data_IF_492218381120
#
_entry.id   IF_492218381120
#
_cell.length_a   1.000
_cell.length_b   1.000
_cell.length_c   1.000
_cell.angle_alpha   90.00
_cell.angle_beta   90.00
_cell.angle_gamma   90.00
#
_symmetry.space_group_name_H-M   'P 1'
#
loop_
_entity.id
_entity.type
_entity.pdbx_description
1 polymer ?
#
# COMPACT_ATOMS: atom_id res chain seq x y z
N UNK A 1 -26.34 7.75 51.82
CA UNK A 1 -25.93 7.49 50.59
C UNK A 1 -24.97 7.22 49.97
N UNK A 2 -24.63 5.65 49.52
CA UNK A 2 -23.50 5.42 49.14
C UNK A 2 -22.89 5.64 48.35
N UNK A 3 -21.57 6.38 48.04
CA UNK A 3 -20.65 7.33 47.01
C UNK A 3 -20.35 5.98 45.82
N UNK A 4 -20.93 4.61 45.49
CA UNK A 4 -20.91 3.66 44.53
C UNK A 4 -21.09 4.12 43.47
N UNK A 5 -22.53 4.93 43.24
CA UNK A 5 -22.46 5.59 42.11
C UNK A 5 -21.60 6.56 41.52
N UNK A 6 -20.50 7.19 42.24
CA UNK A 6 -19.68 8.44 41.92
C UNK A 6 -18.80 7.40 41.14
N UNK A 7 -18.35 6.47 41.51
CA UNK A 7 -17.18 5.39 40.91
C UNK A 7 -18.02 4.83 39.81
N UNK A 8 -19.04 4.51 39.51
CA UNK A 8 -19.71 3.79 38.02
C UNK A 8 -19.87 5.23 37.14
N UNK A 9 -20.41 6.72 37.78
CA UNK A 9 -19.94 7.52 36.77
C UNK A 9 -18.88 7.87 35.87
N UNK A 10 -17.29 7.68 36.96
CA UNK A 10 -16.35 8.05 36.60
C UNK A 10 -15.95 7.06 35.66
N UNK A 11 -16.24 5.78 35.92
CA UNK A 11 -16.00 4.20 35.03
C UNK A 11 -16.73 4.40 33.40
N UNK A 12 -17.57 5.04 33.47
CA UNK A 12 -18.57 5.37 32.45
C UNK A 12 -18.30 6.38 31.58
N UNK A 13 -17.93 7.60 32.29
CA UNK A 13 -17.13 8.65 31.45
C UNK A 13 -15.81 8.45 30.89
N UNK A 14 -14.83 7.56 31.99
CA UNK A 14 -13.51 7.30 31.33
C UNK A 14 -13.78 6.07 29.88
N UNK A 15 -14.62 5.20 30.35
CA UNK A 15 -15.16 4.50 29.20
C UNK A 15 -15.35 5.74 27.74
N UNK A 16 -16.53 6.26 27.70
CA UNK A 16 -16.40 6.94 26.73
C UNK A 16 -15.39 7.99 26.27
N UNK A 17 -14.38 8.53 27.26
CA UNK A 17 -13.30 9.41 26.46
C UNK A 17 -12.23 8.43 25.85
N UNK A 18 -11.73 6.93 26.52
CA UNK A 18 -11.05 6.14 25.69
C UNK A 18 -12.13 6.07 23.91
N UNK A 19 -13.30 5.66 24.24
CA UNK A 19 -13.94 5.42 22.83
C UNK A 19 -13.67 6.62 21.67
N UNK A 20 -14.02 7.34 22.21
CA UNK A 20 -13.32 8.81 21.43
C UNK A 20 -12.18 9.27 20.89
N UNK A 21 -11.10 9.09 22.34
CA UNK A 21 -9.94 8.68 21.90
C UNK A 21 -9.76 8.08 20.39
N UNK A 22 -9.97 7.03 20.90
CA UNK A 22 -9.29 5.76 19.64
C UNK A 22 -10.42 5.78 18.01
N UNK A 23 -11.40 6.23 18.23
CA UNK A 23 -12.37 6.80 16.75
C UNK A 23 -11.78 7.97 16.32
N UNK A 24 -11.34 9.04 17.08
CA UNK A 24 -10.74 9.82 16.49
C UNK A 24 -9.40 10.13 15.73
N UNK A 25 -9.01 8.88 16.45
CA UNK A 25 -6.76 8.52 16.06
C UNK A 25 -7.18 7.71 14.81
N UNK A 26 -8.16 6.82 14.48
CA UNK A 26 -8.56 6.15 13.48
C UNK A 26 -9.23 6.75 12.24
N UNK A 27 -9.86 7.70 12.72
CA UNK A 27 -10.45 8.79 11.36
C UNK A 27 -9.08 9.54 11.36
N UNK A 28 -8.36 10.23 11.79
CA UNK A 28 -7.47 11.00 11.39
C UNK A 28 -6.56 10.33 10.60
N UNK A 29 -6.13 8.77 11.24
CA UNK A 29 -5.35 8.01 10.14
C UNK A 29 -5.83 7.85 9.17
N UNK A 30 -6.93 7.50 8.76
CA UNK A 30 -8.08 7.26 7.28
C UNK A 30 -7.79 8.49 6.86
N UNK A 31 -8.44 9.47 7.03
CA UNK A 31 -8.01 10.92 6.56
C UNK A 31 -6.82 11.33 6.09
N UNK A 32 -5.68 11.10 6.36
CA UNK A 32 -4.53 11.27 6.38
C UNK A 32 -3.79 10.33 5.31
N UNK A 33 -4.53 9.22 4.97
CA UNK A 33 -4.31 7.85 3.85
C UNK A 33 -5.21 8.65 2.63
N UNK A 34 -6.21 9.04 2.53
CA UNK A 34 -7.11 9.44 1.84
C UNK A 34 -6.48 10.80 1.25
N UNK A 35 -6.22 12.16 1.98
CA UNK A 35 -5.46 13.33 1.60
C UNK A 35 -4.44 12.51 0.64
N UNK A 36 -3.25 11.69 1.53
CA UNK A 36 -2.18 11.20 0.76
C UNK A 36 -2.78 10.84 -0.88
N UNK A 37 -3.38 10.01 -1.19
CA UNK A 37 -3.86 9.23 -2.33
C UNK A 37 -4.60 10.46 -3.10
N UNK A 38 -5.23 11.80 -2.97
CA UNK A 38 -5.84 12.35 -3.52
C UNK A 38 -4.37 13.22 -4.26
N UNK A 39 -3.80 13.67 -3.22
CA UNK A 39 -2.74 14.35 -3.60
C UNK A 39 -1.25 13.92 -4.15
N UNK A 40 -1.70 12.58 -4.25
CA UNK A 40 -0.52 11.73 -5.43
C UNK A 40 -1.49 11.56 -6.65
N UNK A 41 -2.72 11.71 -6.17
CA UNK A 41 -3.39 11.88 -7.80
C UNK A 41 -3.43 13.15 -8.66
N UNK A 42 -3.28 14.32 -8.13
CA UNK A 42 -3.48 15.52 -8.35
C UNK A 42 -1.48 15.58 -8.95
N UNK A 43 -0.73 15.07 -8.13
CA UNK A 43 0.63 15.07 -8.50
C UNK A 43 0.97 14.32 -10.10
N UNK A 44 0.51 13.36 -10.21
CA UNK A 44 0.19 12.45 -11.38
C UNK A 44 -0.18 12.67 -12.60
N UNK A 45 -1.57 13.86 -12.14
CA UNK A 45 -1.84 14.33 -13.35
C UNK A 45 -1.31 15.52 -14.01
N UNK A 46 -1.07 16.39 -12.87
CA UNK A 46 -0.70 17.95 -12.91
C UNK A 46 1.20 17.51 -13.52
N UNK A 47 1.59 16.49 -13.48
CA UNK A 47 2.82 15.73 -14.31
C UNK A 47 3.18 15.68 -15.60
N UNK A 48 1.55 15.00 -16.33
CA UNK A 48 1.26 14.20 -17.55
C UNK A 48 1.18 13.18 -17.48
N UNK A 49 1.55 12.40 -16.21
CA UNK A 49 2.35 11.08 -16.50
C UNK A 49 1.10 10.14 -16.79
N UNK A 50 -0.41 10.59 -16.11
CA UNK A 50 -1.36 10.07 -16.22
C UNK A 50 -2.66 10.94 -16.89
N UNK A 51 -3.28 10.86 -17.91
CA UNK A 51 -4.90 11.64 -18.31
C UNK A 51 -5.37 11.29 -16.98
N UNK A 52 -5.81 10.52 -16.65
CA UNK A 52 -7.06 9.91 -15.57
C UNK A 52 -6.42 9.52 -14.61
N UNK A 53 -7.29 9.16 -13.45
CA UNK A 53 -7.07 8.66 -12.17
C UNK A 53 -8.57 8.00 -12.25
N UNK A 54 -8.18 6.30 -11.87
CA UNK A 54 -9.16 5.50 -11.73
C UNK A 54 -9.12 4.90 -10.36
N UNK A 55 -7.51 4.41 -9.78
CA UNK A 55 -7.84 4.00 -8.53
C UNK A 55 -6.40 3.96 -8.10
N UNK A 56 -5.99 4.48 -6.80
CA UNK A 56 -4.86 4.27 -6.17
C UNK A 56 -4.57 3.43 -4.92
N UNK A 57 -3.40 2.84 -4.94
CA UNK A 57 -3.05 1.83 -4.09
C UNK A 57 -2.07 2.22 -3.34
N UNK A 58 -1.54 2.09 -1.97
CA UNK A 58 -0.67 1.91 -0.83
C UNK A 58 0.22 1.12 -1.23
N UNK A 59 1.38 1.25 -1.32
CA UNK A 59 2.73 0.23 -0.67
C UNK A 59 3.27 1.03 -0.33
N UNK A 60 3.95 -0.10 1.43
CA UNK A 60 4.84 0.36 2.30
C UNK A 60 6.18 0.19 2.45
N UNK A 61 6.65 -0.91 1.58
CA UNK A 61 7.77 -1.52 0.96
C UNK A 61 8.52 -2.13 2.59
N UNK A 62 9.48 -2.57 2.40
CA UNK A 62 9.96 -3.65 3.38
C UNK A 62 10.13 -3.26 4.83
N UNK A 63 10.87 -1.48 4.84
CA UNK A 63 11.25 -1.51 6.21
C UNK A 63 10.33 -0.55 7.16
N UNK A 64 10.26 0.19 7.88
CA UNK A 64 9.39 0.97 8.52
C UNK A 64 9.74 2.28 8.04
N UNK A 65 11.09 2.69 7.79
CA UNK A 65 11.56 4.04 7.29
C UNK A 65 11.38 4.41 5.98
N UNK A 66 10.55 3.21 5.07
CA UNK A 66 10.16 3.14 3.62
C UNK A 66 9.04 4.47 3.87
N UNK A 67 9.34 5.52 3.25
CA UNK A 67 8.44 6.34 2.82
C UNK A 67 7.15 5.52 1.97
N UNK A 68 5.96 5.48 1.80
CA UNK A 68 5.14 4.99 1.02
C UNK A 68 5.04 5.33 -0.17
N UNK A 69 4.93 3.94 -1.06
CA UNK A 69 4.34 4.35 -2.86
C UNK A 69 3.00 4.31 -3.00
N UNK A 70 2.48 5.66 -3.55
CA UNK A 70 1.60 5.89 -4.35
C UNK A 70 1.10 4.91 -5.69
N UNK A 71 0.67 4.17 -6.08
CA UNK A 71 0.45 3.58 -7.33
C UNK A 71 -1.14 3.83 -7.87
N UNK A 72 -1.23 5.11 -8.96
CA UNK A 72 -2.03 5.65 -9.45
C UNK A 72 -2.59 5.19 -10.26
N UNK A 73 -3.64 4.19 -10.94
CA UNK A 73 -3.58 3.93 -12.12
C UNK A 73 -4.97 4.57 -12.89
N UNK A 74 -4.50 4.14 -14.01
CA UNK A 74 -5.41 4.66 -15.17
C UNK A 74 -5.01 5.10 -16.35
N UNK A 75 -5.18 6.26 -17.07
CA UNK A 75 -4.67 5.84 -18.55
C UNK A 75 -3.87 7.28 -19.09
N UNK A 76 -3.00 6.86 -19.76
CA UNK A 76 -1.46 8.04 -20.29
C UNK A 76 -2.29 8.52 -21.46
N UNK A 77 -1.54 9.48 -21.97
CA UNK A 77 -2.10 10.35 -22.98
C UNK A 77 -1.84 9.77 -24.88
N UNK A 78 -1.43 8.28 -24.56
CA UNK A 78 -1.27 7.64 -25.57
C UNK A 78 -2.72 6.61 -25.68
N UNK A 79 -3.55 6.67 -24.71
CA UNK A 79 -4.60 5.91 -24.28
C UNK A 79 -3.98 4.34 -23.37
N UNK A 80 -3.38 4.06 -23.43
CA UNK A 80 -3.00 2.73 -22.61
C UNK A 80 -3.12 2.85 -21.12
N UNK A 81 -3.80 1.54 -20.91
CA UNK A 81 -4.06 1.49 -19.32
C UNK A 81 -2.03 1.42 -18.46
N UNK A 82 -2.36 2.07 -17.66
CA UNK A 82 -0.69 2.36 -16.85
C UNK A 82 -0.91 2.92 -15.24
N UNK A 83 0.10 2.94 -14.73
CA UNK A 83 0.43 2.86 -13.30
C UNK A 83 1.50 4.05 -12.88
N UNK A 84 1.56 5.11 -11.99
CA UNK A 84 2.56 5.80 -12.49
C UNK A 84 2.87 5.70 -10.94
N UNK A 85 3.90 6.00 -10.33
CA UNK A 85 4.33 5.72 -8.61
C UNK A 85 4.97 6.18 -8.57
N UNK A 86 4.34 7.39 -7.13
CA UNK A 86 4.60 8.31 -6.63
C UNK A 86 5.34 7.83 -4.97
N UNK A 87 6.66 8.60 -4.59
CA UNK A 87 6.59 8.64 -2.96
C UNK A 87 6.42 9.41 -2.32
N UNK A 88 6.03 9.33 -1.30
CA UNK A 88 4.96 10.46 -0.39
C UNK A 88 6.20 11.15 0.27
N UNK A 89 6.35 12.70 0.33
CA UNK A 89 7.00 13.32 0.43
C UNK A 89 7.91 13.94 -0.91
N UNK A 90 7.82 13.16 -1.71
CA UNK A 90 8.74 13.54 -3.19
C UNK A 90 7.46 13.39 -4.32
N UNK A 91 6.43 14.56 -4.32
CA UNK A 91 5.35 14.47 -4.82
C UNK A 91 5.51 15.14 -6.17
N UNK A 92 6.74 16.08 -5.77
CA UNK A 92 7.57 16.95 -6.87
C UNK A 92 8.09 16.19 -7.95
N UNK A 93 9.02 15.13 -7.48
CA UNK A 93 9.67 14.20 -8.26
C UNK A 93 9.03 13.32 -9.85
N UNK A 94 9.66 13.70 -10.78
CA UNK A 94 8.81 13.09 -11.91
C UNK A 94 8.35 11.04 -11.32
N UNK A 95 7.58 10.61 -11.26
CA UNK A 95 6.74 9.64 -11.07
C UNK A 95 7.94 8.41 -12.49
N UNK A 96 7.65 7.44 -11.58
CA UNK A 96 7.69 5.88 -12.45
C UNK A 96 6.19 5.47 -12.80
N UNK A 97 6.23 5.85 -14.37
CA UNK A 97 4.75 4.88 -15.16
C UNK A 97 5.69 3.70 -15.66
N UNK A 98 4.37 3.10 -15.50
CA UNK A 98 4.60 1.58 -16.04
C UNK A 98 3.22 1.21 -16.77
N UNK A 99 3.53 0.78 -17.89
CA UNK A 99 2.14 0.55 -18.82
C UNK A 99 2.09 -1.04 -18.91
N UNK A 100 0.48 -1.02 -18.14
CA UNK A 100 0.22 -2.20 -17.65
C UNK A 100 0.36 -3.68 -18.50
N UNK A 101 0.36 -3.58 -19.50
CA UNK A 101 0.51 -4.36 -20.38
C UNK A 101 2.00 -5.18 -20.71
N UNK A 102 2.84 -4.09 -20.01
CA UNK A 102 4.28 -4.26 -20.45
C UNK A 102 4.77 -4.98 -19.03
N UNK A 103 4.34 -5.49 -17.96
CA UNK A 103 4.51 -6.11 -16.84
C UNK A 103 3.75 -7.02 -16.53
N UNK A 104 4.30 -8.41 -16.05
CA UNK A 104 3.08 -9.15 -15.16
C UNK A 104 1.95 -8.78 -14.82
N UNK A 105 1.39 -9.51 -14.73
CA UNK A 105 -0.18 -9.28 -14.02
C UNK A 105 -0.07 -9.70 -12.56
N UNK A 106 -1.10 -8.51 -11.62
CA UNK A 106 -1.30 -9.24 -10.70
C UNK A 106 -1.76 -10.29 -10.26
N UNK A 107 -2.31 -11.17 -11.13
CA UNK A 107 -2.56 -12.52 -11.34
C UNK A 107 -1.34 -13.46 -11.47
N UNK A 108 -0.54 -13.06 -12.21
CA UNK A 108 0.43 -13.85 -12.35
C UNK A 108 1.40 -13.94 -11.31
N UNK A 109 1.83 -12.27 -10.56
CA UNK A 109 2.33 -11.98 -9.39
C UNK A 109 1.85 -13.05 -8.40
N UNK A 110 0.40 -12.95 -8.22
CA UNK A 110 -0.35 -13.99 -6.95
C UNK A 110 -0.09 -15.31 -7.65
N UNK A 111 0.29 -16.04 -8.59
CA UNK A 111 0.55 -17.14 -8.75
C UNK A 111 1.78 -17.65 -8.88
N UNK A 112 2.89 -16.87 -9.20
CA UNK A 112 4.47 -17.05 -8.65
C UNK A 112 4.44 -17.61 -7.48
N UNK A 113 3.96 -16.49 -6.19
CA UNK A 113 3.95 -16.94 -5.00
C UNK A 113 3.03 -18.41 -4.59
N UNK A 114 1.91 -18.37 -5.32
CA UNK A 114 1.54 -19.98 -4.76
C UNK A 114 2.28 -21.11 -5.82
N UNK A 115 2.82 -21.00 -6.84
CA UNK A 115 3.81 -22.09 -6.95
C UNK A 115 4.71 -22.31 -5.99
N UNK A 116 5.67 -21.02 -5.59
CA UNK A 116 6.75 -21.35 -4.96
C UNK A 116 6.61 -21.80 -3.56
N UNK A 117 5.97 -20.78 -2.70
CA UNK A 117 5.66 -21.17 -1.15
C UNK A 117 4.23 -21.83 -0.85
N UNK A 118 3.02 -22.26 -2.09
CA UNK A 118 2.10 -22.70 -1.21
C UNK A 118 1.55 -21.77 0.16
N UNK A 119 0.95 -20.45 -0.41
CA UNK A 119 0.30 -20.13 0.72
C UNK A 119 -1.19 -20.53 1.43
N UNK A 120 -1.05 -20.46 2.87
CA UNK A 120 -2.71 -20.49 3.50
C UNK A 120 -3.33 -19.80 2.98
N UNK A 121 -3.04 -18.42 2.62
CA UNK A 121 -4.11 -17.67 2.39
C UNK A 121 -3.66 -16.32 1.77
N UNK A 122 -4.03 -15.86 0.86
CA UNK A 122 -3.83 -14.25 0.02
C UNK A 122 -4.22 -13.05 0.69
N UNK A 123 -3.57 -12.50 0.73
CA UNK A 123 -4.06 -11.02 1.18
C UNK A 123 -4.38 -9.66 0.54
N UNK A 124 -3.17 -9.89 -0.57
CA UNK A 124 -3.00 -8.61 -1.49
C UNK A 124 -2.14 -8.95 -2.25
N UNK A 125 -2.36 -8.17 -3.31
CA UNK A 125 -1.01 -8.19 -4.14
C UNK A 125 -1.42 -6.53 -4.47
N UNK A 126 -0.05 -5.63 -4.73
CA UNK A 126 -0.12 -4.69 -4.53
C UNK A 126 1.27 -3.91 -5.72
N UNK A 127 1.23 -3.01 -6.77
CA UNK A 127 2.17 -1.89 -7.31
C UNK A 127 3.10 -1.45 -6.28
N UNK A 128 3.80 -1.09 -6.49
CA UNK A 128 5.11 -0.66 -5.56
C UNK A 128 6.53 -0.31 -6.27
N UNK A 129 7.12 0.32 -5.57
CA UNK A 129 8.92 0.73 -5.80
C UNK A 129 10.29 0.38 -4.54
N UNK A 130 10.62 -0.50 -5.24
CA UNK A 130 12.36 -1.14 -4.31
C UNK A 130 13.17 -0.16 -5.06
N UNK A 131 13.96 0.73 -3.99
CA UNK A 131 15.24 0.45 -4.68
C UNK A 131 16.20 -0.20 -4.59
N UNK A 132 16.99 -0.36 -6.16
CA UNK A 132 17.82 -1.41 -6.14
C UNK A 132 19.27 -0.59 -6.60
N UNK A 133 20.34 -0.54 -5.93
CA UNK A 133 21.42 0.19 -5.98
C UNK A 133 21.18 1.33 -6.45
N UNK A 134 21.06 1.98 -7.79
CA UNK A 134 20.41 3.49 -8.28
C UNK A 134 19.51 3.34 -8.77
N UNK A 135 18.90 2.05 -8.95
CA UNK A 135 17.57 2.47 -9.83
C UNK A 135 16.05 2.66 -9.19
N UNK A 136 14.99 2.91 -9.30
CA UNK A 136 14.16 2.62 -8.70
C UNK A 136 13.17 1.39 -9.55
N UNK A 137 13.07 0.54 -9.33
CA UNK A 137 12.57 -1.09 -9.35
C UNK A 137 10.94 -1.29 -9.22
N UNK A 138 10.11 -1.06 -10.16
CA UNK A 138 8.46 -1.53 -9.58
C UNK A 138 8.50 -2.74 -10.11
N UNK A 139 7.53 -3.37 -8.66
CA UNK A 139 7.67 -4.41 -7.90
C UNK A 139 6.09 -4.88 -7.79
N UNK A 140 5.69 -6.13 -7.94
CA UNK A 140 4.74 -6.73 -7.45
C UNK A 140 4.84 -7.14 -5.66
N UNK A 141 4.66 -6.42 -4.22
CA UNK A 141 4.13 -7.02 -3.24
C UNK A 141 3.28 -7.84 -3.36
N UNK A 142 3.10 -9.56 -3.08
CA UNK A 142 2.09 -10.26 -2.53
C UNK A 142 2.62 -10.51 -1.11
N UNK A 143 1.15 -9.94 -0.30
CA UNK A 143 1.36 -10.26 0.99
C UNK A 143 0.65 -11.39 1.00
N UNK A 144 0.69 -12.37 2.00
CA UNK A 144 0.28 -13.46 2.58
C UNK A 144 0.13 -14.38 3.92
N UNK A 145 -0.36 -15.09 4.47
CA UNK A 145 0.10 -15.74 5.51
C UNK A 145 0.54 -17.69 4.70
N UNK A 146 1.73 -17.91 5.51
CA UNK A 146 2.36 -18.93 5.02
C UNK A 146 1.83 -19.96 5.84
N UNK A 147 2.95 -21.17 5.03
CA UNK A 147 2.51 -22.41 6.00
C UNK A 147 2.23 -22.61 7.46
N UNK A 148 3.36 -21.47 7.51
CA UNK A 148 3.86 -21.74 9.81
C UNK A 148 3.22 -20.02 10.15
N UNK A 149 2.26 -19.97 9.04
CA UNK A 149 0.90 -18.55 9.78
C UNK A 149 1.67 -17.51 10.15
N UNK A 150 2.64 -17.22 9.17
CA UNK A 150 3.73 -15.74 9.58
C UNK A 150 2.86 -14.96 8.43
N UNK A 151 3.13 -13.91 8.87
CA UNK A 151 2.86 -12.86 7.40
C UNK A 151 3.77 -12.48 6.44
N UNK A 152 3.85 -12.82 5.46
CA UNK A 152 4.62 -13.15 4.21
C UNK A 152 4.47 -12.07 3.31
N UNK A 153 5.89 -11.61 2.77
CA UNK A 153 5.65 -10.94 1.52
C UNK A 153 6.76 -11.37 0.67
N UNK A 154 6.10 -11.40 -0.75
CA UNK A 154 7.40 -11.79 -1.74
C UNK A 154 7.27 -10.39 -2.83
N UNK A 155 8.55 -10.03 -2.88
CA UNK A 155 8.83 -8.76 -3.51
C UNK A 155 9.05 -9.46 -5.18
N UNK A 156 8.47 -9.28 -6.38
CA UNK A 156 8.11 -9.91 -7.72
C UNK A 156 8.97 -8.44 -8.42
N UNK A 157 9.75 -8.84 -9.19
CA UNK A 157 9.85 -7.72 -10.46
C UNK A 157 8.76 -7.84 -11.14
N UNK A 158 8.16 -6.53 -11.67
CA UNK A 158 7.47 -6.50 -12.16
C UNK A 158 7.36 -6.77 -13.88
N UNK A 159 8.46 -6.54 -14.26
CA UNK A 159 8.63 -6.31 -16.17
C UNK A 159 9.01 -8.25 -16.23
N UNK A 160 9.98 -8.89 -15.51
CA UNK A 160 10.18 -9.86 -15.72
C UNK A 160 9.57 -11.23 -14.73
N UNK A 161 8.89 -11.05 -13.75
CA UNK A 161 8.47 -11.68 -13.04
C UNK A 161 9.31 -12.36 -11.87
N UNK A 162 11.02 -11.64 -11.68
CA UNK A 162 11.82 -12.25 -11.27
C UNK A 162 11.42 -12.31 -9.56
N UNK A 163 11.94 -12.94 -8.36
CA UNK A 163 11.42 -13.15 -7.16
C UNK A 163 12.89 -12.24 -6.82
N UNK A 164 12.58 -11.40 -6.16
CA UNK A 164 14.09 -10.22 -5.46
C UNK A 164 14.23 -10.55 -4.47
N UNK A 165 12.99 -10.31 -3.51
CA UNK A 165 13.07 -11.01 -1.98
C UNK A 165 11.56 -11.55 -1.63
N UNK A 166 11.90 -12.74 -0.79
CA UNK A 166 10.80 -13.34 0.38
C UNK A 166 11.05 -12.60 1.77
N UNK A 167 10.21 -12.29 2.29
CA UNK A 167 9.96 -11.78 3.76
C UNK A 167 8.77 -12.61 4.66
N UNK A 168 9.37 -13.41 5.67
CA UNK A 168 8.24 -13.59 6.37
C UNK A 168 8.16 -13.00 7.97
N UNK A 169 7.64 -13.03 8.80
CA UNK A 169 7.80 -11.89 9.67
C UNK A 169 6.30 -12.92 10.71
N UNK A 170 6.79 -12.97 12.09
CA UNK A 170 5.56 -13.91 13.34
C UNK A 170 5.00 -12.56 14.05
#
# INVERSE_FOLDING_TARGET
MSKKWLIILIITAAGAGIGWFVTSAVQAGIHRTEDGKKAAEAAVLDSDSLVSAEKTTVFNGPTENSKPVYAVYGRNAGGKEAASLVRSGRLKEKPVTVILSDIISESRASKISRQEYSPKKMISVKLGLLPQKNKQVPVWEVKYIDSYSRYTYDYIDAKSGTMLAHIAIK
#
